data_IF_400124944296
#
_entry.id   IF_400124944296
#
_cell.length_a   1.000
_cell.length_b   1.000
_cell.length_c   1.000
_cell.angle_alpha   90.00
_cell.angle_beta   90.00
_cell.angle_gamma   90.00
#
_symmetry.space_group_name_H-M   'P 1'
#
loop_
_entity.id
_entity.type
_entity.pdbx_description
1 polymer ?
#
# COMPACT_ATOMS: atom_id res chain seq x y z
N UNK A 1 -9.73 -6.91 0.39
CA UNK A 1 -9.55 -6.13 -0.56
C UNK A 1 -9.74 -4.79 0.18
N UNK A 2 -8.68 -3.66 -0.65
CA UNK A 2 -9.29 -2.51 -0.14
C UNK A 2 -9.91 -1.25 -1.45
N UNK A 3 -10.63 -0.86 -1.03
CA UNK A 3 -11.74 0.59 -1.51
C UNK A 3 -11.57 1.39 -1.03
N UNK A 4 -11.80 2.88 -2.40
CA UNK A 4 -11.40 4.42 -1.84
C UNK A 4 -12.65 4.68 -2.97
N UNK A 5 -13.25 5.92 -1.85
CA UNK A 5 -14.63 6.32 -2.55
C UNK A 5 -14.29 8.09 -2.24
N UNK A 6 -14.70 8.53 -3.34
CA UNK A 6 -14.22 9.68 -3.32
C UNK A 6 -15.49 10.42 -4.17
N UNK A 7 -16.17 11.69 -3.74
CA UNK A 7 -16.71 12.60 -4.25
C UNK A 7 -16.86 12.88 -5.38
N UNK A 8 -15.56 13.44 -5.67
CA UNK A 8 -15.25 14.23 -7.06
C UNK A 8 -13.73 13.17 -7.66
N UNK A 9 -13.88 13.47 -9.24
CA UNK A 9 -12.79 12.73 -9.57
C UNK A 9 -11.51 13.99 -9.29
N UNK A 10 -10.69 12.71 -8.67
CA UNK A 10 -9.34 13.39 -8.77
C UNK A 10 -8.13 12.50 -8.56
N UNK A 11 -6.62 12.81 -8.54
CA UNK A 11 -6.07 12.18 -8.03
C UNK A 11 -6.03 11.32 -7.03
N UNK A 12 -5.67 10.02 -6.69
CA UNK A 12 -5.77 9.44 -5.67
C UNK A 12 -4.31 8.65 -5.15
N UNK A 13 -3.66 8.79 -4.13
CA UNK A 13 -2.44 7.98 -3.74
C UNK A 13 -2.77 7.39 -2.06
N UNK A 14 -1.60 6.24 -2.27
CA UNK A 14 -2.01 5.66 -0.88
C UNK A 14 -0.53 5.70 0.04
N UNK A 15 -0.68 6.13 0.83
CA UNK A 15 0.95 5.77 2.10
C UNK A 15 0.22 4.86 2.94
N UNK A 16 1.59 3.79 3.41
CA UNK A 16 1.32 2.86 4.29
C UNK A 16 2.03 3.21 5.57
N UNK A 17 1.78 3.31 6.36
CA UNK A 17 1.92 3.56 7.98
C UNK A 17 2.36 2.74 8.86
N UNK A 18 2.89 2.31 9.93
CA UNK A 18 3.18 0.83 10.69
C UNK A 18 4.41 1.39 11.24
N UNK A 19 4.64 0.88 12.25
CA UNK A 19 6.18 0.61 13.21
C UNK A 19 6.38 -0.19 11.94
N UNK A 20 8.28 -0.14 11.79
CA UNK A 20 8.40 -0.76 10.80
C UNK A 20 10.07 -1.80 12.09
N UNK A 21 10.58 -2.91 11.20
CA UNK A 21 11.40 -3.17 12.31
C UNK A 21 12.76 -3.19 10.88
N UNK A 22 14.33 -3.07 11.37
CA UNK A 22 15.03 -2.79 10.80
C UNK A 22 15.50 -3.20 9.22
N UNK A 23 14.54 -4.15 8.86
CA UNK A 23 14.46 -4.99 7.22
C UNK A 23 13.31 -3.54 6.74
N UNK A 24 12.24 -1.93 7.22
CA UNK A 24 11.91 -1.61 6.97
C UNK A 24 10.14 -2.15 6.71
N UNK A 25 10.16 -3.44 7.16
CA UNK A 25 8.40 -4.01 7.03
C UNK A 25 7.84 -4.18 8.32
N UNK A 26 6.36 -3.69 8.63
CA UNK A 26 5.91 -3.71 9.20
C UNK A 26 5.90 -4.66 10.83
N UNK A 27 6.44 -4.52 11.81
CA UNK A 27 6.37 -5.50 13.09
C UNK A 27 5.33 -6.17 13.46
N UNK A 28 5.01 -7.42 13.40
CA UNK A 28 4.10 -8.29 13.53
C UNK A 28 4.51 -9.14 15.27
N UNK A 29 4.16 -8.64 15.84
CA UNK A 29 4.19 -9.80 17.26
C UNK A 29 5.77 -9.11 17.49
N UNK A 30 6.40 -10.21 18.25
CA UNK A 30 7.80 -9.87 18.83
C UNK A 30 8.92 -9.25 17.91
N UNK A 31 8.70 -10.61 17.12
CA UNK A 31 10.16 -10.65 16.18
C UNK A 31 9.54 -10.68 14.25
N UNK A 32 8.24 -10.96 14.59
CA UNK A 32 8.21 -11.25 13.29
C UNK A 32 7.59 -9.72 12.36
N UNK A 33 7.28 -9.97 11.19
CA UNK A 33 6.43 -9.13 10.43
C UNK A 33 5.96 -8.83 9.04
N UNK A 34 5.14 -8.28 8.97
CA UNK A 34 4.15 -8.35 7.53
C UNK A 34 4.75 -8.00 5.98
N UNK A 35 4.62 -8.72 5.09
CA UNK A 35 4.86 -8.31 3.95
C UNK A 35 3.72 -8.27 3.09
N UNK A 36 3.69 -6.53 2.78
CA UNK A 36 2.21 -6.44 2.09
C UNK A 36 2.35 -6.18 0.40
N UNK A 37 0.58 -6.68 0.26
CA UNK A 37 1.03 -6.58 -1.63
C UNK A 37 -0.30 -5.62 -1.94
N UNK A 38 0.11 -4.54 -2.50
CA UNK A 38 -1.07 -4.92 -3.65
C UNK A 38 -0.96 -5.05 -4.94
N UNK A 39 -2.34 -5.77 -5.33
CA UNK A 39 -2.27 -5.89 -7.18
C UNK A 39 -3.97 -5.73 -7.26
N UNK A 40 -4.01 -5.89 -8.74
CA UNK A 40 -5.82 -6.00 -9.45
C UNK A 40 -6.04 -4.78 -9.31
N UNK A 41 -5.26 -3.68 -9.22
CA UNK A 41 -5.71 -2.39 -9.09
C UNK A 41 -6.64 -1.70 -10.37
N UNK A 42 -7.96 -1.07 -9.86
CA UNK A 42 -8.47 -0.69 -11.00
C UNK A 42 -9.25 0.99 -10.38
N UNK A 43 -9.00 1.73 -11.19
CA UNK A 43 -9.36 3.37 -11.28
C UNK A 43 -11.01 3.25 -11.80
N UNK A 44 -12.00 3.24 -11.07
CA UNK A 44 -13.25 3.46 -11.73
C UNK A 44 -13.55 2.30 -12.56
N UNK A 45 -13.56 1.26 -12.03
CA UNK A 45 -13.35 -0.11 -12.51
C UNK A 45 -12.33 -0.60 -14.11
N UNK A 46 -11.48 0.14 -14.04
CA UNK A 46 -10.29 0.57 -15.88
C UNK A 46 -9.07 -0.04 -14.78
N UNK A 47 -8.86 -1.01 -15.11
CA UNK A 47 -7.41 -2.24 -14.88
C UNK A 47 -5.86 -0.92 -15.17
N UNK A 48 -5.54 -0.46 -13.81
CA UNK A 48 -4.26 0.19 -13.46
C UNK A 48 -3.46 -0.30 -13.00
N UNK A 49 -1.98 0.52 -13.38
CA UNK A 49 -0.54 -0.32 -12.86
C UNK A 49 -0.44 0.35 -11.18
N UNK A 50 0.43 0.25 -10.73
CA UNK A 50 0.76 1.23 -9.38
C UNK A 50 2.01 1.31 -9.32
N UNK A 51 2.34 2.41 -9.17
CA UNK A 51 3.94 2.98 -9.24
C UNK A 51 3.89 3.36 -8.21
N UNK A 52 5.90 4.02 -7.56
CA UNK A 52 5.63 4.72 -5.93
C UNK A 52 5.76 6.13 -6.61
N UNK A 53 5.32 6.66 -5.65
CA UNK A 53 4.81 8.46 -5.90
C UNK A 53 5.14 9.32 -4.62
N UNK A 54 5.87 10.86 -5.10
CA UNK A 54 6.26 11.49 -3.93
C UNK A 54 4.71 11.81 -3.00
N UNK A 55 4.72 13.10 -1.82
CA UNK A 55 3.67 13.00 -1.16
C UNK A 55 3.06 14.42 -2.52
N UNK A 56 3.36 15.03 -3.29
CA UNK A 56 3.23 15.75 -4.26
C UNK A 56 2.56 15.45 -5.69
N UNK A 57 2.61 13.84 -5.85
CA UNK A 57 2.02 12.81 -7.15
C UNK A 57 2.87 12.93 -8.31
N UNK A 58 4.39 13.09 -7.77
CA UNK A 58 5.46 12.49 -8.61
C UNK A 58 5.65 11.34 -9.03
N UNK A 59 5.78 11.15 -9.95
CA UNK A 59 5.88 9.70 -10.05
C UNK A 59 7.81 9.30 -9.86
N UNK A 60 8.10 8.26 -9.08
CA UNK A 60 9.42 8.50 -8.75
C UNK A 60 9.71 6.42 -8.90
N UNK A 61 9.12 5.92 -9.63
CA UNK A 61 9.19 4.63 -9.38
C UNK A 61 8.62 3.56 -10.61
N UNK A 62 9.12 2.50 -11.11
CA UNK A 62 8.59 1.87 -11.69
C UNK A 62 7.01 1.37 -11.91
N UNK A 63 6.14 1.56 -12.83
CA UNK A 63 4.66 1.39 -12.73
C UNK A 63 4.42 -0.59 -12.78
N UNK A 64 3.96 -1.30 -12.02
CA UNK A 64 4.07 -2.77 -11.64
C UNK A 64 2.43 -2.80 -11.89
N UNK A 65 1.83 -3.96 -12.41
CA UNK A 65 0.44 -4.72 -11.96
C UNK A 65 0.71 -5.64 -10.41
N UNK A 66 1.90 -5.52 -9.95
CA UNK A 66 1.54 -5.96 -8.49
C UNK A 66 2.91 -5.13 -7.60
N UNK A 67 2.45 -4.77 -6.18
CA UNK A 67 2.95 -3.79 -5.72
C UNK A 67 3.24 -4.24 -4.16
N UNK A 68 4.78 -4.29 -4.16
CA UNK A 68 5.09 -4.62 -2.45
C UNK A 68 4.81 -3.18 -1.72
N UNK A 69 4.16 -2.72 -0.79
CA UNK A 69 4.19 -1.78 0.32
C UNK A 69 5.22 -1.56 1.28
N UNK A 70 5.51 -1.01 1.05
CA UNK A 70 6.40 -0.61 2.64
C UNK A 70 5.95 0.99 3.02
N UNK A 71 5.92 1.20 4.37
CA UNK A 71 5.99 2.05 5.51
C UNK A 71 6.48 3.10 4.64
N UNK A 72 5.87 4.49 5.01
CA UNK A 72 6.38 5.26 4.74
C UNK A 72 6.52 5.58 3.27
N UNK A 73 6.29 5.08 2.33
CA UNK A 73 6.27 5.19 0.78
C UNK A 73 4.71 5.49 0.74
N UNK A 74 4.71 6.46 -0.47
CA UNK A 74 3.31 6.51 -0.78
C UNK A 74 3.30 6.31 -2.35
N UNK A 75 2.12 5.38 -3.01
CA UNK A 75 1.87 5.11 -4.04
C UNK A 75 0.55 5.45 -4.78
N UNK A 76 0.55 5.33 -6.12
CA UNK A 76 -0.30 6.15 -7.23
C UNK A 76 -0.61 5.01 -8.38
N UNK A 77 -1.77 4.79 -8.76
CA UNK A 77 -2.39 4.12 -9.78
C UNK A 77 -2.05 5.34 -10.93
N UNK A 78 -1.34 4.57 -12.20
CA UNK A 78 -0.49 5.05 -13.19
C UNK A 78 -1.90 4.18 -13.97
N UNK A 79 -1.82 5.08 -15.73
CA UNK A 79 -1.72 4.91 -17.26
C UNK A 79 -1.03 5.04 -17.61
N UNK A 80 0.29 4.41 -18.61
CA UNK A 80 1.28 4.32 -19.63
C UNK A 80 2.41 5.58 -18.29
N UNK A 81 2.37 5.32 -17.49
CA UNK A 81 3.49 6.00 -16.74
C UNK A 81 2.94 7.22 -15.62
N UNK A 82 1.75 7.51 -16.12
CA UNK A 82 1.10 8.56 -16.03
C UNK A 82 0.23 8.33 -14.78
N UNK A 83 0.35 9.58 -13.49
CA UNK A 83 -0.95 10.27 -12.21
C UNK A 83 -2.11 9.63 -13.22
N UNK A 84 -3.08 8.74 -12.83
CA UNK A 84 -4.31 8.62 -13.49
C UNK A 84 -5.69 9.31 -12.47
N UNK A 85 -6.30 9.90 -12.96
CA UNK A 85 -7.63 10.42 -11.76
C UNK A 85 -9.04 9.60 -12.05
N UNK A 86 -9.64 9.36 -10.88
CA UNK A 86 -10.67 8.69 -10.82
C UNK A 86 -11.68 9.53 -9.42
N UNK A 87 -13.07 8.44 -9.49
CA UNK A 87 -13.71 8.61 -8.19
C UNK A 87 -13.65 7.23 -7.09
N UNK A 88 -13.25 6.05 -7.65
CA UNK A 88 -13.20 5.29 -6.83
C UNK A 88 -11.82 4.80 -7.30
N UNK A 89 -10.97 3.93 -6.67
CA UNK A 89 -10.06 3.13 -6.27
C UNK A 89 -9.81 1.82 -5.41
N UNK A 90 -10.05 0.62 -6.68
CA UNK A 90 -10.09 -0.70 -5.74
C UNK A 90 -8.70 -1.26 -5.86
N UNK A 91 -8.42 -2.21 -5.10
CA UNK A 91 -7.26 -2.99 -5.54
C UNK A 91 -7.19 -4.24 -4.65
N UNK A 92 -6.60 -5.26 -4.67
CA UNK A 92 -6.49 -6.68 -3.66
C UNK A 92 -5.39 -6.38 -2.69
N UNK A 93 -5.73 -5.89 -1.61
CA UNK A 93 -4.40 -6.29 -0.70
C UNK A 93 -4.01 -7.36 0.26
N UNK A 94 -2.72 -8.11 -0.16
CA UNK A 94 -2.67 -9.44 0.76
C UNK A 94 -1.47 -9.03 1.49
N UNK A 95 -1.67 -9.70 2.90
CA UNK A 95 -1.11 -9.44 3.90
C UNK A 95 -0.35 -10.99 3.90
N UNK A 96 0.81 -11.00 4.40
CA UNK A 96 1.45 -11.77 4.64
C UNK A 96 2.23 -11.93 5.93
N UNK A 97 1.95 -13.06 7.22
CA UNK A 97 2.95 -12.63 8.09
C UNK A 97 3.68 -13.58 8.07
N UNK A 98 5.04 -13.48 8.37
CA UNK A 98 6.56 -13.85 8.42
C UNK A 98 6.78 -13.90 9.89
N UNK A 99 6.87 -15.06 10.44
CA UNK A 99 7.51 -14.96 11.64
C UNK A 99 9.11 -16.23 11.53
N UNK A 100 9.86 -15.78 12.41
CA UNK A 100 11.13 -16.66 13.07
C UNK A 100 10.36 -18.09 13.71
N UNK A 101 11.13 -19.02 12.96
CA UNK A 101 10.80 -20.90 13.22
C UNK A 101 10.48 -21.00 14.95
N UNK A 102 11.64 -20.38 15.35
CA UNK A 102 11.75 -20.32 16.89
C UNK A 102 10.77 -19.72 17.63
N UNK A 103 9.73 -18.49 16.93
CA UNK A 103 8.94 -17.90 17.90
C UNK A 103 7.34 -18.51 17.19
N UNK A 104 7.50 -19.31 15.89
CA UNK A 104 6.39 -20.01 15.64
C UNK A 104 6.29 -21.72 16.71
N UNK A 105 7.30 -22.35 17.32
CA UNK A 105 7.15 -22.81 18.72
C UNK A 105 6.65 -22.68 19.69
N UNK A 106 5.48 -22.50 20.13
CA UNK A 106 4.64 -22.11 20.94
C UNK A 106 4.41 -23.44 21.97
N UNK A 107 4.95 -23.18 22.89
CA UNK A 107 4.32 -24.26 24.27
C UNK A 107 3.63 -23.71 25.31
N UNK A 108 2.65 -22.84 24.92
CA UNK A 108 1.57 -21.59 25.15
C UNK A 108 0.87 -20.50 24.30
N UNK A 109 -0.52 -20.57 24.95
CA UNK A 109 -1.01 -19.22 23.83
C UNK A 109 -0.12 -18.13 23.49
N UNK A 110 0.08 -17.67 22.55
CA UNK A 110 1.13 -16.31 22.38
C UNK A 110 -0.18 -15.77 21.04
N UNK A 111 -0.42 -14.36 21.44
CA UNK A 111 -0.58 -13.35 20.72
C UNK A 111 0.28 -12.38 20.01
N UNK A 112 0.34 -12.51 18.62
CA UNK A 112 0.88 -11.52 17.64
C UNK A 112 0.04 -11.13 17.11
N UNK A 113 0.40 -9.65 17.10
CA UNK A 113 -0.53 -8.18 16.04
C UNK A 113 0.57 -7.26 15.45
N UNK A 114 -0.24 -6.84 15.08
CA UNK A 114 0.58 -6.09 13.79
C UNK A 114 -0.62 -4.59 13.92
N UNK A 115 0.12 -3.59 13.63
CA UNK A 115 -0.96 -2.47 13.47
C UNK A 115 -0.47 -1.62 12.58
N UNK A 116 -1.02 -1.42 11.19
CA UNK A 116 -1.00 -0.72 10.01
C UNK A 116 -2.17 0.15 9.83
N UNK A 117 -1.79 1.69 9.10
CA UNK A 117 -2.79 2.23 8.31
C UNK A 117 -2.35 2.66 7.17
N UNK A 118 -3.57 2.93 5.70
CA UNK A 118 -3.69 2.62 4.72
C UNK A 118 -3.82 4.61 5.01
N UNK A 119 -3.27 5.38 4.45
CA UNK A 119 -4.14 6.49 4.27
C UNK A 119 -4.10 7.12 2.94
N UNK A 120 -5.48 7.48 2.57
CA UNK A 120 -5.19 7.84 1.07
C UNK A 120 -4.96 9.81 1.15
N UNK A 121 -3.96 10.33 0.34
CA UNK A 121 -3.95 11.31 -0.07
C UNK A 121 -4.47 11.86 -1.12
N UNK A 122 -5.37 13.04 -1.05
CA UNK A 122 -5.97 13.88 -2.80
C UNK A 122 -4.70 14.16 -3.25
N UNK A 123 -4.99 13.81 -4.46
CA UNK A 123 -3.81 14.57 -5.96
C UNK A 123 -3.78 16.03 -5.29
N UNK A 124 -2.18 16.46 -5.18
CA UNK A 124 -2.11 17.93 -5.60
C UNK A 124 -2.64 18.75 -6.49
N UNK A 125 -2.84 19.72 -6.72
CA UNK A 125 -3.23 20.47 -7.79
C UNK A 125 -2.75 20.44 -8.68
N UNK A 126 -3.42 19.86 -10.31
CA UNK A 126 -2.79 19.91 -11.15
C UNK A 126 -1.91 21.09 -11.57
N UNK A 127 -1.09 21.39 -12.10
CA UNK A 127 -0.39 22.46 -12.25
C UNK A 127 -1.27 22.53 -13.99
N UNK A 128 -1.55 23.37 -13.88
CA UNK A 128 -2.02 24.21 -15.68
C UNK A 128 -1.04 24.97 -15.67
#
# INVERSE_FOLDING_TARGET
>A
MLSVICPYTQAMRLTLRGQTNASGNVVYGERGSLVIRLSNAQVDGKSVQIAGSTADGIINDAASDSRLLQPGRTFAPVVSGELTRGKTLTAQLEIEPVIPTADARVSRRQISEARLTMELMPGGPARH
#
